data_IF_837367343594
#
_entry.id   IF_837367343594
#
_cell.length_a   1.000
_cell.length_b   1.000
_cell.length_c   1.000
_cell.angle_alpha   90.00
_cell.angle_beta   90.00
_cell.angle_gamma   90.00
#
_symmetry.space_group_name_H-M   'P 1'
#
loop_
_entity.id
_entity.type
_entity.pdbx_description
1 polymer ?
#
# COMPACT_ATOMS: atom_id res chain seq x y z
N UNK A 1 -36.12 41.02 31.84
CA UNK A 1 -35.88 39.60 32.43
C UNK A 1 -35.64 38.61 31.60
N UNK A 2 -34.58 38.25 30.76
CA UNK A 2 -34.70 37.07 30.14
C UNK A 2 -33.25 36.27 30.84
N UNK A 3 -34.67 34.95 31.19
CA UNK A 3 -33.65 33.85 31.21
C UNK A 3 -32.53 32.86 30.49
N UNK A 4 -31.37 33.32 30.74
CA UNK A 4 -30.33 32.34 30.39
C UNK A 4 -30.62 30.77 30.34
N UNK A 5 -30.79 29.76 30.14
CA UNK A 5 -30.78 27.98 30.04
C UNK A 5 -29.65 28.07 29.80
N UNK A 6 -28.55 27.71 30.96
CA UNK A 6 -27.44 27.21 30.43
C UNK A 6 -27.65 25.28 29.92
N UNK A 7 -28.09 24.92 28.70
CA UNK A 7 -27.87 23.77 29.12
C UNK A 7 -26.73 23.10 29.65
N UNK A 8 -26.48 22.52 30.53
CA UNK A 8 -24.96 21.82 30.88
C UNK A 8 -25.51 19.75 30.22
N UNK A 9 -24.76 19.88 29.49
CA UNK A 9 -24.58 19.00 28.88
C UNK A 9 -23.67 17.63 29.92
N UNK A 10 -24.25 16.93 30.51
CA UNK A 10 -23.93 16.32 31.39
C UNK A 10 -22.89 14.74 30.52
N UNK A 11 -21.80 15.13 29.95
CA UNK A 11 -20.97 13.72 29.54
C UNK A 11 -21.22 12.90 30.89
N UNK A 12 -21.77 11.83 30.41
CA UNK A 12 -22.27 10.38 31.18
C UNK A 12 -20.74 9.89 31.12
N UNK A 13 -19.77 9.67 31.37
CA UNK A 13 -18.52 9.09 31.23
C UNK A 13 -19.11 8.04 31.71
N UNK A 14 -19.33 7.24 30.96
CA UNK A 14 -19.61 5.51 31.38
C UNK A 14 -18.46 5.43 31.37
N UNK A 15 -17.84 4.48 32.63
CA UNK A 15 -17.16 3.78 33.08
C UNK A 15 -17.40 2.52 33.25
N UNK A 16 -16.75 2.48 31.31
CA UNK A 16 -16.15 1.54 31.18
C UNK A 16 -14.65 0.95 31.51
N UNK A 17 -14.71 0.41 32.45
CA UNK A 17 -12.93 -0.12 32.94
C UNK A 17 -12.66 -1.54 31.83
N UNK A 18 -13.05 -1.15 30.68
CA UNK A 18 -12.06 -2.17 29.51
C UNK A 18 -10.64 -1.59 29.77
N UNK A 19 -9.75 -2.28 30.05
CA UNK A 19 -8.29 -1.95 29.55
C UNK A 19 -8.27 -2.01 28.58
N UNK A 20 -8.08 -0.98 28.15
CA UNK A 20 -7.48 -0.80 26.33
C UNK A 20 -6.23 -1.69 26.39
N UNK A 21 -6.11 -2.54 25.00
CA UNK A 21 -5.32 -3.05 24.79
C UNK A 21 -4.08 -2.14 24.87
N UNK A 22 -2.92 -2.72 24.97
CA UNK A 22 -1.84 -1.95 25.09
C UNK A 22 -1.64 -1.33 22.98
N UNK A 23 -2.13 -1.95 22.81
CA UNK A 23 -1.74 -2.02 20.92
C UNK A 23 -3.27 -0.85 21.01
N UNK A 24 -4.10 -0.75 21.70
CA UNK A 24 -4.99 0.54 20.99
C UNK A 24 -4.80 1.84 21.90
N UNK A 25 -3.41 1.72 22.56
CA UNK A 25 -2.81 3.02 23.20
C UNK A 25 -2.59 4.14 22.32
N UNK A 26 -2.92 5.31 22.43
CA UNK A 26 -2.53 6.59 21.57
C UNK A 26 -1.15 7.21 22.02
N UNK A 27 0.02 6.64 21.59
CA UNK A 27 1.30 7.02 22.05
C UNK A 27 1.21 8.79 21.49
N UNK A 28 1.63 9.77 21.99
CA UNK A 28 2.34 10.97 21.45
C UNK A 28 3.98 10.81 22.05
N UNK A 29 4.29 10.15 20.85
CA UNK A 29 5.58 9.97 20.29
C UNK A 29 6.05 10.85 18.91
N UNK A 30 7.32 11.67 18.96
CA UNK A 30 7.61 12.39 18.01
C UNK A 30 9.25 11.86 17.85
N UNK A 31 9.06 11.52 16.59
CA UNK A 31 10.92 11.06 16.55
C UNK A 31 11.39 12.33 16.23
N UNK A 32 12.54 12.12 16.43
CA UNK A 32 13.86 13.86 16.32
C UNK A 32 14.88 13.32 15.96
N UNK A 33 15.76 12.25 15.64
CA UNK A 33 16.91 12.21 15.22
C UNK A 33 17.45 10.80 15.89
N UNK A 34 18.47 10.23 14.81
CA UNK A 34 19.30 8.89 15.33
C UNK A 34 20.67 9.43 16.34
N UNK A 35 20.31 8.64 17.26
CA UNK A 35 21.51 8.93 18.52
C UNK A 35 23.15 8.51 18.36
N UNK A 36 23.44 7.69 18.92
CA UNK A 36 24.71 6.63 18.71
C UNK A 36 24.19 5.48 17.78
N UNK A 37 25.10 4.60 16.98
CA UNK A 37 24.73 4.33 15.65
C UNK A 37 23.78 2.78 16.63
N UNK A 38 22.69 2.29 15.80
CA UNK A 38 21.98 1.19 16.14
C UNK A 38 20.88 1.88 17.73
N UNK A 39 20.44 3.46 17.56
CA UNK A 39 19.85 4.14 18.79
C UNK A 39 19.00 5.20 17.85
N UNK A 40 17.77 5.08 18.35
CA UNK A 40 16.49 6.24 17.89
C UNK A 40 15.96 7.49 18.81
N UNK A 41 16.13 8.73 19.24
CA UNK A 41 15.60 9.29 19.63
C UNK A 41 14.28 10.07 19.79
N UNK A 42 13.26 10.02 20.92
CA UNK A 42 11.90 10.63 20.23
C UNK A 42 11.69 11.55 21.86
N UNK A 43 10.95 12.57 21.34
CA UNK A 43 10.27 13.38 22.15
C UNK A 43 9.14 12.54 22.48
N UNK A 44 8.76 12.27 23.75
CA UNK A 44 7.69 11.62 24.28
C UNK A 44 6.63 12.38 25.44
N UNK A 45 5.24 12.93 24.80
CA UNK A 45 4.71 13.48 26.07
C UNK A 45 3.46 12.24 26.79
N UNK A 46 3.44 12.43 27.94
CA UNK A 46 2.67 12.01 28.58
C UNK A 46 1.82 12.40 29.55
N UNK A 47 0.98 11.58 30.43
CA UNK A 47 0.21 12.68 31.45
C UNK A 47 -0.22 11.75 32.35
N UNK A 48 0.55 11.54 33.73
CA UNK A 48 0.63 10.99 34.53
C UNK A 48 0.29 11.53 36.18
N UNK A 49 0.00 10.63 37.02
CA UNK A 49 0.08 11.17 38.02
C UNK A 49 1.09 11.91 39.03
N UNK A 50 1.88 11.79 38.92
CA UNK A 50 3.25 12.76 39.26
C UNK A 50 4.07 12.63 37.89
N UNK A 51 5.46 13.26 38.05
CA UNK A 51 6.43 13.70 37.13
C UNK A 51 7.25 12.42 36.74
N UNK A 52 7.71 11.51 37.79
CA UNK A 52 8.22 10.18 38.12
C UNK A 52 7.56 8.90 37.13
N UNK A 53 6.09 8.81 37.37
CA UNK A 53 5.27 8.12 36.56
C UNK A 53 5.17 8.37 35.43
N UNK A 54 4.68 9.51 35.31
CA UNK A 54 5.22 10.61 33.45
C UNK A 54 6.64 10.08 32.71
N UNK A 55 7.69 9.61 33.53
CA UNK A 55 8.89 9.51 33.06
C UNK A 55 8.81 8.33 32.60
N UNK A 56 8.46 7.33 33.45
CA UNK A 56 8.34 6.00 32.93
C UNK A 56 7.31 5.49 32.01
N UNK A 57 6.15 5.94 31.84
CA UNK A 57 4.86 6.28 30.92
C UNK A 57 5.65 6.58 29.72
N UNK A 58 6.85 7.62 29.69
CA UNK A 58 7.24 7.77 28.33
C UNK A 58 8.26 6.60 27.93
N UNK A 59 9.31 6.18 28.79
CA UNK A 59 9.90 5.12 28.01
C UNK A 59 8.95 4.02 27.94
N UNK A 60 8.09 3.68 28.41
CA UNK A 60 7.16 2.40 27.62
C UNK A 60 6.96 2.77 26.34
N UNK A 61 6.38 4.12 26.30
CA UNK A 61 5.80 4.57 25.47
C UNK A 61 6.59 4.61 23.88
N UNK A 62 7.76 4.90 24.31
CA UNK A 62 9.16 5.12 22.85
C UNK A 62 9.35 3.57 22.78
N UNK A 63 9.47 2.70 23.44
CA UNK A 63 9.51 1.34 22.98
C UNK A 63 8.54 0.58 22.30
N UNK A 64 7.34 1.12 22.84
CA UNK A 64 5.93 0.41 22.40
C UNK A 64 5.74 1.43 20.70
N UNK A 65 6.11 2.38 20.56
CA UNK A 65 5.83 3.09 19.03
C UNK A 65 6.97 2.26 18.41
N UNK A 66 8.15 1.95 18.86
CA UNK A 66 9.30 1.41 17.74
C UNK A 66 8.34 -0.42 17.78
N UNK A 67 7.57 -0.86 18.75
CA UNK A 67 7.43 -2.33 18.54
C UNK A 67 5.78 -2.23 17.69
N UNK A 68 5.08 -1.62 17.64
CA UNK A 68 3.55 -1.24 16.95
C UNK A 68 3.20 -0.65 16.05
N UNK A 69 3.98 0.58 16.07
CA UNK A 69 3.75 2.07 15.00
C UNK A 69 4.96 2.37 13.94
N UNK A 70 6.25 1.79 13.76
CA UNK A 70 7.44 2.32 13.48
C UNK A 70 7.79 3.64 13.74
N UNK A 71 8.25 4.29 12.83
CA UNK A 71 9.02 5.14 12.92
C UNK A 71 8.46 6.17 11.83
N UNK A 72 8.25 7.23 11.45
CA UNK A 72 7.81 8.07 10.48
C UNK A 72 8.88 9.26 10.89
N UNK A 73 9.27 9.30 8.98
CA UNK A 73 9.78 10.15 8.42
C UNK A 73 9.80 11.88 8.32
N UNK A 74 11.05 12.25 9.28
CA UNK A 74 11.05 13.48 9.85
C UNK A 74 12.55 14.09 9.18
N UNK A 75 12.06 14.97 8.58
CA UNK A 75 13.67 16.03 7.95
C UNK A 75 14.00 14.74 6.99
N UNK A 76 15.71 14.51 7.21
CA UNK A 76 16.41 13.42 6.20
C UNK A 76 16.02 12.59 6.85
N UNK A 77 15.07 11.99 7.73
CA UNK A 77 15.27 10.29 7.93
C UNK A 77 14.20 9.96 7.38
N UNK A 78 14.83 8.48 6.87
CA UNK A 78 13.81 7.82 6.48
C UNK A 78 12.31 6.84 7.55
N UNK A 79 11.37 7.21 7.08
CA UNK A 79 10.37 5.97 7.66
C UNK A 79 10.69 4.62 7.93
N UNK A 80 10.98 4.07 8.96
CA UNK A 80 11.08 2.68 9.64
C UNK A 80 9.74 2.22 10.25
N UNK A 81 9.32 0.43 9.36
CA UNK A 81 8.05 0.46 9.95
C UNK A 81 8.19 -0.26 11.47
N UNK A 82 7.06 -0.61 11.73
CA UNK A 82 6.95 -1.05 13.15
C UNK A 82 7.86 -2.70 13.42
N UNK A 83 8.25 -2.83 14.02
CA UNK A 83 9.65 -4.16 14.51
C UNK A 83 8.47 -5.60 14.53
N UNK A 84 7.09 -5.29 14.90
CA UNK A 84 6.73 -6.65 14.75
C UNK A 84 4.69 -6.16 14.52
N UNK A 85 4.70 -6.79 13.18
CA UNK A 85 3.50 -6.88 13.15
C UNK A 85 1.93 -7.05 14.27
N UNK A 86 0.84 -6.24 13.62
CA UNK A 86 0.00 -5.96 14.14
C UNK A 86 -1.06 -7.44 14.61
N UNK A 87 -0.86 -8.36 13.59
CA UNK A 87 -1.17 -9.83 14.09
C UNK A 87 -0.41 -10.62 14.82
N UNK A 88 1.34 -10.31 14.79
CA UNK A 88 1.47 -10.85 15.71
C UNK A 88 1.80 -11.02 17.24
N UNK A 89 1.25 -9.02 17.10
CA UNK A 89 1.30 -8.83 18.24
C UNK A 89 0.36 -9.38 19.54
N UNK A 90 -1.31 -9.12 18.44
CA UNK A 90 -2.62 -9.09 19.07
C UNK A 90 -2.86 -10.78 19.46
N UNK A 91 -1.92 -11.58 18.72
CA UNK A 91 -1.92 -13.52 19.02
C UNK A 91 -0.84 -13.57 20.08
N UNK A 92 0.13 -12.78 20.29
CA UNK A 92 0.58 -12.46 21.70
C UNK A 92 0.64 -11.55 22.94
N UNK A 93 -0.31 -10.72 23.00
CA UNK A 93 -0.58 -9.88 23.90
C UNK A 93 -0.25 -9.90 25.00
N UNK A 94 -0.64 -11.39 25.97
CA UNK A 94 -0.44 -11.13 27.32
C UNK A 94 1.63 -11.55 27.39
N UNK A 95 2.14 -11.54 26.33
CA UNK A 95 4.10 -11.13 26.06
C UNK A 95 4.04 -9.82 25.99
N UNK A 96 3.40 -9.29 25.41
CA UNK A 96 3.64 -7.68 25.16
C UNK A 96 3.26 -6.87 26.39
N UNK A 97 1.78 -7.35 27.08
CA UNK A 97 1.58 -6.86 28.80
C UNK A 97 2.75 -6.59 29.51
N UNK A 98 2.88 -7.83 29.95
CA UNK A 98 4.39 -8.15 30.59
C UNK A 98 5.31 -7.54 30.31
N UNK A 99 5.80 -7.55 28.56
CA UNK A 99 7.27 -6.74 28.53
C UNK A 99 7.24 -5.52 28.68
N UNK A 100 5.81 -4.78 28.40
CA UNK A 100 5.64 -3.16 28.41
C UNK A 100 5.07 -2.99 29.90
N UNK A 101 5.12 -3.81 31.03
CA UNK A 101 4.68 -3.61 32.16
C UNK A 101 5.38 -2.30 33.17
N UNK A 102 4.42 -1.66 33.33
CA UNK A 102 4.78 -0.38 34.24
C UNK A 102 5.09 -0.22 35.71
N UNK A 103 6.74 -0.31 35.97
CA UNK A 103 7.54 -0.84 37.46
C UNK A 103 5.91 -0.24 38.63
N UNK A 104 5.89 -1.11 39.57
CA UNK A 104 5.03 -0.46 40.57
C UNK A 104 5.89 -1.34 42.14
N UNK A 105 5.20 -0.78 43.03
CA UNK A 105 5.65 -1.01 44.92
C UNK A 105 6.20 -2.40 45.09
N UNK A 106 5.52 -3.51 44.08
CA UNK A 106 5.53 -5.05 44.17
C UNK A 106 6.16 -5.45 42.67
N UNK A 107 5.91 -4.49 41.58
CA UNK A 107 6.58 -5.67 40.19
C UNK A 107 7.96 -4.49 40.11
N UNK A 108 8.71 -4.60 39.39
CA UNK A 108 9.86 -3.79 38.79
C UNK A 108 9.72 -3.37 37.76
N UNK A 109 8.73 -3.75 36.99
CA UNK A 109 7.92 -3.68 35.07
C UNK A 109 8.53 -4.68 34.73
N UNK A 110 8.75 -4.21 33.64
CA UNK A 110 8.85 -5.19 32.10
C UNK A 110 9.86 -4.64 31.97
N UNK A 111 10.19 -6.08 30.87
CA UNK A 111 11.78 -5.59 30.01
C UNK A 111 11.84 -4.71 28.95
N UNK A 112 10.84 -3.73 29.09
CA UNK A 112 11.22 -2.81 28.15
C UNK A 112 12.40 -1.49 28.21
N UNK A 113 12.89 -1.66 29.70
CA UNK A 113 13.77 -0.87 30.30
C UNK A 113 15.33 -1.14 29.88
N UNK A 114 15.39 -2.53 29.41
CA UNK A 114 16.67 -2.84 28.74
C UNK A 114 16.95 -1.96 27.75
N UNK A 115 16.03 -1.07 26.77
CA UNK A 115 16.25 -1.14 25.31
C UNK A 115 16.27 0.46 25.44
N UNK A 116 16.44 1.58 27.22
CA UNK A 116 16.35 2.84 26.63
C UNK A 116 17.53 2.91 27.49
N UNK A 117 19.02 3.71 25.78
CA UNK A 117 19.32 3.95 26.30
C UNK A 117 19.85 5.06 27.07
N UNK A 118 18.90 6.43 26.72
CA UNK A 118 19.17 7.31 27.79
C UNK A 118 18.22 8.29 27.65
N UNK A 119 17.58 9.00 28.89
CA UNK A 119 16.82 9.61 29.14
C UNK A 119 17.07 11.05 29.58
N UNK A 120 16.51 12.32 28.54
CA UNK A 120 16.83 13.37 28.67
C UNK A 120 15.78 13.89 29.83
N UNK A 121 16.52 15.32 30.27
CA UNK A 121 15.47 16.13 31.29
C UNK A 121 14.18 16.49 31.61
N UNK A 122 13.24 15.65 31.83
CA UNK A 122 11.83 16.14 31.57
C UNK A 122 11.21 17.29 32.03
N UNK A 123 10.32 17.89 30.85
CA UNK A 123 9.60 18.89 31.50
C UNK A 123 8.30 18.71 32.08
N UNK A 124 8.06 18.85 32.95
CA UNK A 124 6.73 18.67 33.95
C UNK A 124 5.79 20.46 34.23
N UNK A 125 4.47 19.70 33.68
CA UNK A 125 3.24 21.06 33.95
C UNK A 125 2.42 20.24 34.28
N UNK A 126 2.18 21.14 35.81
CA UNK A 126 1.10 20.64 36.93
C UNK A 126 -0.35 20.91 36.04
N UNK A 127 -1.48 19.75 36.11
CA UNK A 127 -2.70 20.59 35.51
C UNK A 127 -3.74 20.20 36.44
N UNK A 128 -4.15 20.35 37.03
CA UNK A 128 -4.78 19.86 38.05
C UNK A 128 -3.95 19.11 39.10
N UNK A 129 -4.78 17.69 38.92
CA UNK A 129 -4.40 16.57 39.75
C UNK A 129 -3.28 15.75 38.90
N UNK A 130 -3.09 16.10 38.08
CA UNK A 130 -2.25 15.40 36.74
C UNK A 130 -0.90 16.12 36.40
N UNK A 131 -0.15 15.63 36.10
CA UNK A 131 1.54 15.96 35.04
C UNK A 131 1.93 15.80 33.70
N UNK A 132 1.65 16.93 33.10
CA UNK A 132 2.03 16.51 31.55
C UNK A 132 3.73 16.26 31.79
N UNK A 133 4.13 15.54 31.41
CA UNK A 133 5.59 15.11 31.23
C UNK A 133 5.88 15.12 29.78
N UNK A 134 6.96 15.52 29.20
CA UNK A 134 7.88 15.78 27.96
C UNK A 134 9.59 15.56 28.35
N UNK A 135 9.88 14.55 27.75
CA UNK A 135 10.94 14.15 27.95
C UNK A 135 11.41 13.23 26.46
N UNK A 136 12.88 13.35 26.14
CA UNK A 136 13.56 12.55 25.08
C UNK A 136 13.73 11.55 25.80
N UNK A 137 13.66 10.27 24.83
CA UNK A 137 13.84 9.15 25.56
C UNK A 137 14.71 8.27 24.30
N UNK A 138 15.77 8.19 23.92
CA UNK A 138 16.91 7.08 23.36
C UNK A 138 16.61 5.80 23.44
N UNK A 139 15.80 5.15 22.01
CA UNK A 139 15.95 3.20 22.42
C UNK A 139 16.76 3.00 21.58
N UNK A 140 17.41 1.87 21.83
CA UNK A 140 18.29 0.94 21.83
C UNK A 140 17.62 -0.02 20.29
N UNK A 141 17.32 0.74 19.51
CA UNK A 141 16.58 0.30 18.33
C UNK A 141 16.62 -1.37 17.61
N UNK A 142 17.71 -1.30 17.25
CA UNK A 142 18.92 -2.27 16.78
C UNK A 142 18.57 -3.51 17.94
N UNK A 143 18.73 -3.38 18.73
CA UNK A 143 18.86 -4.48 20.18
C UNK A 143 17.63 -4.89 20.64
N UNK A 144 16.72 -3.87 20.03
CA UNK A 144 15.26 -4.63 20.19
C UNK A 144 14.87 -5.32 19.28
N UNK A 145 14.85 -4.78 18.03
CA UNK A 145 14.57 -5.18 16.77
C UNK A 145 15.07 -6.50 17.35
N UNK A 146 16.31 -7.03 17.18
CA UNK A 146 17.33 -8.45 17.42
C UNK A 146 16.72 -9.19 18.56
N UNK A 147 16.21 -8.65 19.48
CA UNK A 147 15.26 -9.38 20.88
C UNK A 147 14.15 -9.96 20.12
N UNK A 148 13.51 -8.89 19.78
CA UNK A 148 11.97 -9.55 18.90
C UNK A 148 12.17 -10.90 17.82
N UNK A 149 13.31 -10.47 17.14
CA UNK A 149 13.68 -11.51 15.97
C UNK A 149 13.96 -12.71 16.78
N UNK A 150 15.10 -12.68 17.89
CA UNK A 150 15.46 -14.06 18.66
C UNK A 150 14.22 -15.07 19.40
N UNK A 151 13.04 -14.10 19.48
CA UNK A 151 11.80 -14.60 20.47
C UNK A 151 10.86 -14.93 19.33
N UNK A 152 11.11 -14.97 18.04
CA UNK A 152 10.04 -15.19 16.87
C UNK A 152 9.17 -14.03 16.68
N UNK A 153 9.10 -13.51 17.48
CA UNK A 153 7.97 -12.08 17.07
C UNK A 153 8.42 -11.11 16.27
N UNK A 154 9.52 -10.74 16.08
CA UNK A 154 9.87 -10.27 14.77
C UNK A 154 10.28 -11.18 13.71
N UNK A 155 10.29 -11.21 12.51
CA UNK A 155 10.49 -11.69 11.03
C UNK A 155 12.17 -11.72 11.22
N UNK A 156 12.84 -12.72 11.28
CA UNK A 156 14.42 -12.50 11.20
C UNK A 156 14.60 -11.94 9.85
N UNK A 157 15.16 -10.49 9.62
CA UNK A 157 15.24 -10.56 7.92
C UNK A 157 16.22 -11.99 7.60
N UNK A 158 16.07 -12.64 7.06
CA UNK A 158 16.55 -13.29 6.21
C UNK A 158 17.01 -12.20 5.61
N UNK A 159 18.62 -12.31 5.16
CA UNK A 159 19.40 -11.48 4.10
C UNK A 159 19.26 -12.30 3.04
N UNK A 160 17.81 -12.42 2.94
CA UNK A 160 17.49 -12.14 1.51
C UNK A 160 17.40 -10.66 1.06
N UNK A 161 18.07 -10.11 0.47
CA UNK A 161 18.34 -9.01 -0.48
C UNK A 161 16.58 -7.88 -0.66
N UNK A 162 15.69 -8.75 -0.14
CA UNK A 162 14.31 -7.80 -0.06
C UNK A 162 14.73 -6.31 0.88
N UNK A 163 15.25 -5.95 1.67
CA UNK A 163 15.93 -4.93 1.79
C UNK A 163 16.26 -3.85 0.98
N UNK A 164 16.96 -4.39 0.31
CA UNK A 164 17.41 -3.82 -0.79
C UNK A 164 16.57 -3.19 -2.21
N UNK A 165 15.16 -4.34 -2.19
CA UNK A 165 14.82 -4.09 -3.14
C UNK A 165 12.96 -3.59 -3.09
N UNK A 166 13.30 -2.31 -3.88
CA UNK A 166 11.77 -1.79 -4.15
C UNK A 166 10.84 -1.71 -3.22
N UNK A 167 11.15 -0.30 -2.51
CA UNK A 167 9.66 0.01 -2.02
C UNK A 167 8.17 0.16 -2.31
N UNK A 168 7.33 -0.16 -1.79
CA UNK A 168 5.84 -0.64 -2.80
C UNK A 168 6.08 1.40 -3.45
N UNK A 169 5.82 1.02 -4.66
CA UNK A 169 5.33 2.32 -5.92
C UNK A 169 4.05 2.48 -5.40
N UNK A 170 3.35 3.50 -5.40
CA UNK A 170 2.07 3.70 -5.63
C UNK A 170 1.96 5.22 -6.46
N UNK A 171 0.24 5.63 -7.11
CA UNK A 171 -0.06 6.66 -7.42
C UNK A 171 -1.49 6.94 -7.06
N UNK A 172 -1.73 8.21 -7.06
CA UNK A 172 -2.30 8.73 -6.58
C UNK A 172 -3.72 8.97 -7.54
N UNK A 173 -5.00 8.55 -8.20
CA UNK A 173 -5.75 9.30 -8.92
C UNK A 173 -6.72 9.61 -8.53
N UNK A 174 -7.63 10.57 -8.73
CA UNK A 174 -8.82 10.86 -8.64
C UNK A 174 -9.94 9.13 -8.77
N UNK A 175 -11.25 9.55 -8.08
CA UNK A 175 -11.93 7.85 -7.98
C UNK A 175 -12.69 8.34 -9.26
N UNK A 176 -13.40 7.78 -9.78
CA UNK A 176 -14.40 7.64 -10.71
C UNK A 176 -15.94 8.35 -10.44
N UNK A 177 -16.26 8.37 -9.13
CA UNK A 177 -17.02 8.87 -8.77
C UNK A 177 -16.56 10.31 -9.09
N UNK A 178 -15.93 10.73 -8.49
CA UNK A 178 -15.16 12.37 -8.44
C UNK A 178 -15.27 12.74 -10.21
N UNK A 179 -14.90 12.07 -10.63
CA UNK A 179 -14.57 12.18 -12.05
C UNK A 179 -15.79 12.25 -12.88
N UNK A 180 -16.93 11.88 -12.62
CA UNK A 180 -18.07 11.68 -13.04
C UNK A 180 -18.76 12.92 -12.13
N UNK A 181 -19.17 13.34 -11.13
CA UNK A 181 -19.25 14.67 -10.80
C UNK A 181 -18.67 15.73 -11.11
N UNK A 182 -17.94 15.86 -11.34
CA UNK A 182 -17.29 16.90 -12.26
C UNK A 182 -17.16 16.94 -13.43
N UNK A 183 -17.69 16.14 -14.07
CA UNK A 183 -17.52 16.16 -15.94
C UNK A 183 -16.50 15.54 -16.52
N UNK A 184 -15.31 15.28 -15.88
CA UNK A 184 -14.16 15.01 -16.44
C UNK A 184 -13.91 13.12 -16.78
N UNK A 185 -15.35 13.26 -17.87
CA UNK A 185 -15.51 12.14 -18.15
C UNK A 185 -16.10 12.57 -19.97
N UNK A 186 -15.62 11.36 -20.50
CA UNK A 186 -16.00 11.38 -21.77
C UNK A 186 -16.66 10.47 -22.15
N UNK A 187 -18.41 10.82 -23.03
CA UNK A 187 -19.29 9.75 -22.99
C UNK A 187 -19.71 9.65 -24.52
N UNK A 188 -19.74 8.56 -24.77
CA UNK A 188 -20.09 7.82 -26.37
C UNK A 188 -21.52 6.78 -26.28
N UNK A 189 -21.94 6.50 -27.26
CA UNK A 189 -22.98 5.68 -27.85
C UNK A 189 -22.23 4.58 -28.34
N UNK A 190 -22.54 3.25 -27.74
CA UNK A 190 -22.50 2.01 -28.36
C UNK A 190 -23.27 2.05 -29.74
N UNK A 191 -22.83 0.53 -30.07
CA UNK A 191 -23.62 0.39 -31.23
C UNK A 191 -25.04 0.27 -31.23
N UNK A 192 -25.52 -0.50 -29.59
CA UNK A 192 -27.24 -0.45 -29.12
C UNK A 192 -27.61 0.38 -28.61
N UNK A 193 -26.91 1.89 -28.80
CA UNK A 193 -27.37 3.19 -28.57
C UNK A 193 -27.24 3.24 -26.85
N UNK A 194 -26.48 2.40 -25.94
CA UNK A 194 -26.27 2.61 -24.47
C UNK A 194 -25.29 3.88 -24.42
N UNK A 195 -25.44 4.73 -23.69
CA UNK A 195 -24.23 5.75 -23.35
C UNK A 195 -22.95 4.77 -22.69
N UNK A 196 -22.01 4.73 -22.90
CA UNK A 196 -20.76 4.24 -22.11
C UNK A 196 -19.76 5.63 -21.48
N UNK A 197 -19.68 5.69 -20.62
CA UNK A 197 -18.64 6.71 -19.39
C UNK A 197 -17.25 6.21 -19.56
N UNK A 198 -16.32 7.11 -20.03
CA UNK A 198 -15.12 6.63 -19.31
C UNK A 198 -14.60 8.21 -19.08
N UNK A 199 -13.09 7.79 -17.88
CA UNK A 199 -12.73 8.95 -17.35
C UNK A 199 -11.46 9.52 -18.40
N UNK A 200 -11.79 10.77 -18.53
CA UNK A 200 -10.76 10.88 -19.56
C UNK A 200 -9.45 12.18 -18.30
N UNK A 201 -8.63 11.61 -18.50
CA UNK A 201 -7.59 12.06 -17.65
C UNK A 201 -6.83 13.36 -17.90
N UNK A 202 -7.19 13.23 -19.54
CA UNK A 202 -6.93 14.89 -20.34
C UNK A 202 -7.05 16.36 -19.37
N UNK A 203 -8.08 15.48 -18.66
CA UNK A 203 -8.50 17.31 -17.90
C UNK A 203 -7.37 17.38 -16.79
N UNK A 204 -6.35 17.05 -16.79
CA UNK A 204 -5.14 16.99 -15.33
C UNK A 204 -4.61 18.57 -16.21
N UNK A 205 -4.23 19.01 -17.61
CA UNK A 205 -4.00 19.73 -17.77
C UNK A 205 -4.95 21.04 -18.15
N UNK A 206 -5.95 21.49 -17.78
CA UNK A 206 -7.29 22.34 -17.54
C UNK A 206 -6.86 22.99 -16.56
N UNK A 207 -7.16 24.37 -16.57
CA UNK A 207 -7.43 25.54 -15.60
C UNK A 207 -8.20 24.74 -14.74
N UNK A 208 -9.34 24.30 -14.31
CA UNK A 208 -10.35 24.23 -13.42
C UNK A 208 -10.11 22.76 -12.83
N UNK A 209 -9.09 22.13 -13.31
CA UNK A 209 -8.35 20.90 -12.12
C UNK A 209 -7.33 21.26 -11.31
N UNK A 210 -7.13 23.01 -11.23
CA UNK A 210 -5.81 23.09 -10.17
C UNK A 210 -6.10 22.52 -8.81
N UNK A 211 -7.34 22.47 -8.34
CA UNK A 211 -7.24 22.37 -7.17
C UNK A 211 -7.26 20.83 -6.96
N UNK A 212 -7.95 19.98 -7.63
CA UNK A 212 -7.39 18.59 -7.85
C UNK A 212 -6.08 18.03 -7.90
N UNK A 213 -5.36 18.90 -8.87
CA UNK A 213 -3.75 19.06 -8.91
C UNK A 213 -2.84 19.13 -7.62
N UNK A 214 -3.19 20.43 -6.92
CA UNK A 214 -2.95 20.72 -5.35
C UNK A 214 -3.63 19.48 -4.61
N UNK A 215 -4.17 19.25 -4.27
CA UNK A 215 -4.40 18.38 -3.56
C UNK A 215 -3.90 16.83 -3.87
N UNK A 216 -3.65 15.95 -4.68
CA UNK A 216 -2.83 15.19 -5.54
C UNK A 216 -1.45 14.99 -4.77
N UNK A 217 -0.72 16.43 -5.18
CA UNK A 217 0.40 16.61 -5.33
C UNK A 217 0.72 16.77 -3.48
N UNK A 218 -0.21 17.54 -2.50
CA UNK A 218 -0.04 17.40 -1.16
C UNK A 218 0.09 15.71 -0.67
N UNK A 219 -1.03 15.10 -1.29
CA UNK A 219 -1.29 13.42 -1.07
C UNK A 219 0.21 12.57 -1.33
N UNK A 220 0.63 12.90 -2.25
CA UNK A 220 2.21 12.27 -3.19
C UNK A 220 3.07 13.08 -2.51
N UNK A 221 3.11 14.08 -1.63
CA UNK A 221 4.12 14.41 -0.55
C UNK A 221 4.23 13.83 0.36
N UNK A 222 3.17 13.65 1.13
CA UNK A 222 2.68 12.78 2.61
C UNK A 222 2.99 11.22 2.41
N UNK A 223 2.66 10.64 1.29
CA UNK A 223 3.17 9.33 0.84
C UNK A 223 5.25 8.92 0.76
N UNK A 224 5.23 10.25 0.34
CA UNK A 224 6.89 10.32 0.49
C UNK A 224 7.63 10.31 1.33
N UNK A 225 7.02 11.38 2.62
CA UNK A 225 7.40 11.26 3.75
C UNK A 225 7.13 10.17 4.75
N UNK A 226 6.27 8.85 4.28
CA UNK A 226 5.50 7.92 4.92
C UNK A 226 6.82 6.94 4.30
N UNK A 227 7.73 7.09 3.29
CA UNK A 227 8.46 6.07 2.70
C UNK A 227 8.25 5.50 1.70
N UNK A 228 7.05 5.68 0.55
CA UNK A 228 6.87 5.28 -0.19
C UNK A 228 7.03 6.02 -1.78
N UNK A 229 7.40 4.86 -2.59
CA UNK A 229 8.17 5.99 -3.78
C UNK A 229 6.53 6.09 -4.78
N UNK A 230 6.70 7.52 -4.92
CA UNK A 230 5.34 7.71 -5.89
C UNK A 230 5.55 8.60 -7.18
N UNK A 231 4.72 7.58 -8.36
CA UNK A 231 4.66 8.54 -9.58
C UNK A 231 3.15 8.89 -9.84
N UNK A 232 3.87 10.23 -10.28
CA UNK A 232 2.83 11.31 -10.45
C UNK A 232 1.73 11.41 -11.51
N UNK A 233 0.79 10.81 -11.31
CA UNK A 233 -0.37 10.79 -12.73
C UNK A 233 -0.43 12.04 -13.64
N UNK A 234 0.19 13.32 -13.14
CA UNK A 234 0.12 14.49 -14.67
C UNK A 234 1.50 14.17 -15.13
N UNK A 235 3.06 13.55 -15.08
CA UNK A 235 3.98 13.67 -15.18
C UNK A 235 3.51 11.94 -16.54
N UNK A 236 3.25 11.12 -15.89
CA UNK A 236 2.70 10.14 -16.67
C UNK A 236 1.69 10.32 -17.99
N UNK A 237 0.85 11.38 -17.46
CA UNK A 237 -0.22 11.56 -18.79
C UNK A 237 0.75 12.45 -19.88
N UNK A 238 1.45 12.97 -19.24
CA UNK A 238 2.51 13.91 -20.16
C UNK A 238 3.14 12.97 -20.88
N UNK A 239 3.88 12.17 -20.63
CA UNK A 239 5.00 11.04 -21.27
C UNK A 239 4.20 10.05 -21.82
N UNK A 240 2.90 9.44 -21.77
CA UNK A 240 1.96 8.87 -22.90
C UNK A 240 1.17 9.56 -23.91
N UNK A 241 1.40 11.28 -23.90
CA UNK A 241 0.65 12.08 -24.40
C UNK A 241 1.59 12.42 -25.96
N UNK A 242 3.04 12.28 -25.12
CA UNK A 242 4.49 12.47 -25.57
C UNK A 242 4.75 11.46 -26.93
N UNK A 243 4.46 10.43 -25.97
CA UNK A 243 4.43 8.76 -26.88
C UNK A 243 3.51 8.95 -28.37
N UNK A 244 2.41 8.71 -27.93
CA UNK A 244 1.21 8.97 -28.55
C UNK A 244 1.64 10.14 -30.32
N UNK A 245 1.84 11.13 -29.50
CA UNK A 245 2.71 12.03 -30.82
C UNK A 245 3.69 11.45 -31.39
N UNK A 246 4.71 10.86 -30.87
CA UNK A 246 6.44 10.28 -31.39
C UNK A 246 5.87 9.26 -32.51
N UNK A 247 4.85 8.40 -31.95
CA UNK A 247 3.92 7.13 -32.86
C UNK A 247 3.44 7.42 -33.91
N UNK A 248 2.63 8.83 -34.08
CA UNK A 248 1.84 8.93 -34.88
C UNK A 248 2.91 10.02 -35.87
N UNK A 249 3.74 10.20 -35.47
CA UNK A 249 5.07 10.70 -36.21
C UNK A 249 5.90 9.58 -37.57
N UNK A 250 5.92 8.76 -36.70
CA UNK A 250 6.90 7.18 -37.60
C UNK A 250 5.77 6.59 -38.20
N UNK A 251 4.47 6.96 -38.35
CA UNK A 251 3.62 6.38 -39.56
C UNK A 251 3.08 4.52 -38.78
N UNK A 252 2.02 4.25 -39.53
CA UNK A 252 1.41 3.06 -39.58
C UNK A 252 2.29 1.98 -40.10
N UNK A 253 3.06 1.90 -39.98
CA UNK A 253 4.06 0.31 -40.10
C UNK A 253 4.35 -0.20 -39.43
N UNK A 254 4.40 0.54 -38.06
CA UNK A 254 4.27 -0.17 -36.41
C UNK A 254 2.95 -0.48 -35.70
N UNK A 255 2.27 -1.40 -37.10
CA UNK A 255 0.89 -1.52 -36.95
C UNK A 255 0.76 -2.15 -35.59
N UNK A 256 -0.20 -2.25 -34.68
CA UNK A 256 -0.72 -2.68 -33.33
C UNK A 256 -1.63 -3.63 -34.04
N UNK A 257 -1.43 -4.43 -35.45
CA UNK A 257 -2.29 -4.99 -36.22
C UNK A 257 -3.14 -6.47 -35.04
N UNK A 258 -4.55 -5.98 -34.31
CA UNK A 258 -4.90 -6.59 -33.33
C UNK A 258 -4.48 -5.94 -31.91
N UNK A 259 -4.24 -4.69 -31.87
CA UNK A 259 -4.13 -4.40 -30.68
C UNK A 259 -5.77 -3.76 -29.91
N UNK A 260 -6.09 -4.98 -28.68
CA UNK A 260 -6.97 -5.07 -28.27
C UNK A 260 -7.11 -3.79 -27.38
N UNK A 261 -8.73 -2.71 -28.13
CA UNK A 261 -8.58 -2.00 -27.39
C UNK A 261 -8.14 -1.78 -25.58
N UNK A 262 -7.13 -1.02 -25.41
CA UNK A 262 -6.56 -1.19 -23.66
C UNK A 262 -7.79 -0.20 -23.33
N UNK A 263 -8.40 0.30 -22.02
CA UNK A 263 -9.06 1.31 -21.47
C UNK A 263 -7.85 2.42 -21.21
N UNK A 264 -8.19 3.62 -20.45
CA UNK A 264 -7.12 4.44 -20.47
C UNK A 264 -6.57 4.47 -18.99
N UNK A 265 -7.12 3.96 -18.14
CA UNK A 265 -6.69 3.15 -17.03
C UNK A 265 -5.70 2.12 -16.64
N UNK A 266 -6.48 1.04 -18.07
CA UNK A 266 -5.04 -0.05 -17.28
C UNK A 266 -4.19 0.29 -18.52
N UNK A 267 -4.15 1.36 -19.76
CA UNK A 267 -2.84 1.57 -20.06
C UNK A 267 -1.97 2.43 -19.20
N UNK A 268 -2.68 3.20 -17.91
CA UNK A 268 -1.77 4.32 -16.71
C UNK A 268 -1.25 3.01 -15.90
N UNK A 269 -2.12 2.46 -15.71
CA UNK A 269 -1.46 0.80 -14.75
C UNK A 269 -0.56 0.62 -15.24
N UNK A 270 -0.43 0.17 -16.67
CA UNK A 270 0.95 -0.69 -17.45
C UNK A 270 2.07 0.30 -17.39
N UNK A 271 1.43 1.52 -18.05
CA UNK A 271 2.50 2.15 -18.10
C UNK A 271 3.41 2.75 -16.84
N UNK A 272 2.96 2.93 -15.70
CA UNK A 272 2.66 3.58 -14.08
C UNK A 272 3.25 2.53 -13.92
N UNK A 273 3.54 0.99 -13.87
CA UNK A 273 4.44 0.08 -13.03
C UNK A 273 4.60 0.01 -11.85
N UNK A 274 3.07 0.80 -10.95
CA UNK A 274 3.21 0.71 -9.96
C UNK A 274 2.47 -0.49 -8.93
N UNK A 275 2.99 -0.81 -7.67
CA UNK A 275 2.04 -1.70 -7.18
C UNK A 275 0.49 -1.50 -6.66
N UNK A 276 0.72 -0.67 -6.05
CA UNK A 276 -1.14 0.42 -5.82
C UNK A 276 -1.18 1.49 -6.54
N UNK A 277 -2.62 1.68 -6.30
CA UNK A 277 -2.79 2.76 -6.89
C UNK A 277 -3.88 3.05 -5.81
N UNK A 278 -4.15 4.61 -5.08
CA UNK A 278 -4.83 5.10 -4.50
C UNK A 278 -6.20 5.75 -5.13
N UNK A 279 -7.07 5.66 -4.90
CA UNK A 279 -8.08 5.98 -5.30
C UNK A 279 -8.48 7.47 -4.39
N UNK A 280 -8.68 8.74 -5.00
CA UNK A 280 -9.37 9.57 -3.96
C UNK A 280 -10.45 10.18 -4.35
N UNK A 281 -11.34 10.49 -3.79
CA UNK A 281 -12.46 11.30 -3.37
C UNK A 281 -12.72 12.17 -2.68
N UNK A 282 -12.82 13.73 -2.98
CA UNK A 282 -13.33 14.43 -1.97
C UNK A 282 -13.91 15.54 -2.49
N UNK A 283 -14.76 16.02 -1.11
CA UNK A 283 -15.40 17.15 -1.56
C UNK A 283 -14.91 17.94 -0.17
N UNK A 284 -15.28 19.44 -0.95
CA UNK A 284 -14.92 20.85 0.03
C UNK A 284 -16.73 21.54 0.64
N UNK A 285 -16.48 20.97 1.74
CA UNK A 285 -17.51 21.41 2.52
C UNK A 285 -17.69 22.36 3.43
N UNK A 286 -18.69 23.23 4.03
CA UNK A 286 -18.85 24.26 4.56
C UNK A 286 -19.85 24.41 5.58
N UNK A 287 -19.42 24.58 6.98
CA UNK A 287 -19.84 24.85 8.36
C UNK A 287 -19.44 26.14 8.79
N UNK A 288 -20.78 27.18 9.20
CA UNK A 288 -20.89 28.34 9.60
C UNK A 288 -20.06 29.14 8.97
N UNK A 289 -18.84 29.75 8.93
CA UNK A 289 -17.96 30.86 8.26
C UNK A 289 -16.74 29.93 7.90
N UNK A 290 -16.58 28.87 8.41
CA UNK A 290 -15.53 27.92 7.91
C UNK A 290 -15.90 26.95 6.82
N UNK A 291 -14.66 26.50 5.60
CA UNK A 291 -14.81 24.98 5.51
C UNK A 291 -13.75 24.34 5.58
N UNK A 292 -14.19 23.11 5.29
CA UNK A 292 -13.42 21.81 5.85
C UNK A 292 -13.47 20.74 4.38
N UNK A 293 -12.65 19.78 4.05
CA UNK A 293 -12.87 18.58 3.31
C UNK A 293 -12.83 17.48 3.96
N UNK A 294 -14.01 16.79 3.15
CA UNK A 294 -14.57 15.73 3.59
C UNK A 294 -13.80 15.00 2.52
N UNK A 295 -13.27 13.25 2.48
CA UNK A 295 -12.15 12.55 2.05
C UNK A 295 -12.73 11.07 2.04
N UNK A 296 -12.67 10.53 0.85
CA UNK A 296 -12.75 9.17 0.83
C UNK A 296 -11.30 8.53 -0.34
N UNK A 297 -10.66 7.94 0.47
CA UNK A 297 -9.46 7.29 -0.10
C UNK A 297 -9.14 6.02 -0.26
N UNK A 298 -9.03 5.11 -1.07
CA UNK A 298 -9.41 3.64 -0.96
C UNK A 298 -7.87 3.43 -2.04
N UNK A 299 -6.69 2.01 -1.50
CA UNK A 299 -5.94 1.66 -1.96
C UNK A 299 -6.51 0.43 -2.71
N UNK A 300 -6.22 0.11 -4.09
CA UNK A 300 -6.16 -1.07 -4.33
C UNK A 300 -4.82 -1.62 -5.29
N UNK A 301 -4.53 -3.20 -5.06
CA UNK A 301 -3.69 -3.80 -5.92
C UNK A 301 -3.72 -3.99 -7.31
N UNK A 302 -2.70 -3.47 -7.85
CA UNK A 302 -2.90 -3.07 -9.31
C UNK A 302 -2.90 -4.68 -9.94
N UNK A 303 -2.24 -5.76 -9.10
CA UNK A 303 -2.04 -6.78 -9.91
C UNK A 303 -3.13 -8.35 -9.50
N UNK A 304 -4.05 -7.93 -8.25
CA UNK A 304 -5.04 -8.89 -7.78
C UNK A 304 -6.27 -8.17 -8.15
N UNK A 305 -6.40 -8.16 -9.58
CA UNK A 305 -8.03 -7.62 -9.99
C UNK A 305 -8.81 -6.68 -9.19
N UNK A 306 -7.60 -5.43 -8.48
CA UNK A 306 -8.29 -4.17 -7.82
C UNK A 306 -8.50 -4.26 -6.82
N UNK A 307 -8.27 -5.63 -6.02
CA UNK A 307 -8.25 -5.57 -4.63
C UNK A 307 -8.24 -4.75 -3.70
N UNK A 308 -9.38 -4.60 -3.03
CA UNK A 308 -9.23 -3.63 -1.76
C UNK A 308 -7.75 -3.93 -0.85
N UNK A 309 -7.17 -3.01 -0.33
CA UNK A 309 -5.88 -3.16 0.81
C UNK A 309 -6.45 -2.23 2.02
N UNK A 310 -6.36 -0.83 1.86
CA UNK A 310 -6.68 -0.08 2.54
C UNK A 310 -7.82 0.80 2.24
N UNK A 311 -8.42 1.53 3.34
CA UNK A 311 -9.62 2.20 3.35
C UNK A 311 -9.41 3.28 4.35
N UNK A 312 -9.61 4.74 4.39
CA UNK A 312 -9.49 5.67 5.01
C UNK A 312 -10.41 6.76 4.54
N UNK A 313 -11.54 6.91 5.54
CA UNK A 313 -12.36 8.40 4.85
C UNK A 313 -12.65 9.36 6.42
N UNK A 314 -13.30 10.50 6.43
CA UNK A 314 -13.38 11.69 7.55
C UNK A 314 -13.48 12.95 6.79
N UNK A 315 -14.09 13.74 8.08
CA UNK A 315 -13.89 14.61 7.78
C UNK A 315 -12.87 16.01 8.45
N UNK A 316 -12.25 16.82 7.92
CA UNK A 316 -11.32 17.63 8.50
C UNK A 316 -11.92 18.83 9.29
N UNK A 317 -11.20 19.60 9.88
CA UNK A 317 -11.68 20.88 10.42
C UNK A 317 -12.02 21.65 9.75
N UNK A 318 -13.09 22.32 9.59
CA UNK A 318 -13.48 23.76 9.74
C UNK A 318 -12.25 24.86 9.90
N UNK A 319 -12.14 25.75 8.59
CA UNK A 319 -11.43 26.86 8.54
C UNK A 319 -11.90 28.03 7.60
N UNK A 320 -11.14 29.00 8.37
CA UNK A 320 -11.70 30.05 7.24
C UNK A 320 -10.65 31.14 6.23
N UNK A 321 -9.47 30.12 6.51
CA UNK A 321 -8.38 30.91 5.77
C UNK A 321 -7.19 29.42 5.12
N UNK A 322 -7.55 28.28 5.56
CA UNK A 322 -6.65 27.20 5.03
C UNK A 322 -6.77 27.27 3.12
N UNK A 323 -6.21 26.73 2.56
CA UNK A 323 -6.00 26.44 1.05
C UNK A 323 -6.72 24.90 1.03
N UNK A 324 -7.62 24.24 -0.24
CA UNK A 324 -7.85 23.04 0.11
C UNK A 324 -6.70 21.92 0.28
N UNK A 325 -5.58 21.92 -0.23
CA UNK A 325 -4.02 21.25 0.03
C UNK A 325 -4.43 21.36 1.49
N UNK A 326 -4.36 22.52 2.40
CA UNK A 326 -3.80 22.40 3.86
C UNK A 326 -5.25 21.45 4.18
N UNK A 327 -6.53 22.04 4.05
CA UNK A 327 -8.03 21.21 4.51
C UNK A 327 -7.66 19.51 4.26
N UNK A 328 -7.31 19.46 3.05
CA UNK A 328 -7.25 18.05 3.20
C UNK A 328 -5.91 17.37 3.78
N UNK A 329 -5.08 17.70 3.71
CA UNK A 329 -3.62 17.37 4.49
C UNK A 329 -4.02 17.62 6.31
N UNK A 330 -5.15 18.22 6.79
CA UNK A 330 -5.48 18.30 7.96
C UNK A 330 -6.43 17.21 8.34
N UNK A 331 -7.08 16.56 6.85
CA UNK A 331 -8.11 16.04 7.42
C UNK A 331 -7.67 14.04 7.66
N UNK A 332 -6.44 14.33 6.49
CA UNK A 332 -6.09 12.62 6.16
C UNK A 332 -4.97 12.38 7.14
N UNK A 333 -4.03 13.17 7.83
CA UNK A 333 -3.08 13.32 8.93
C UNK A 333 -3.00 12.05 9.85
N UNK A 334 -4.61 12.04 10.59
CA UNK A 334 -4.81 10.86 11.54
C UNK A 334 -5.08 9.39 11.25
N UNK A 335 -5.30 9.45 9.70
CA UNK A 335 -5.86 8.28 9.10
C UNK A 335 -4.51 7.19 8.01
N UNK A 336 -3.25 8.25 7.79
CA UNK A 336 -2.29 7.89 7.18
C UNK A 336 -1.19 6.68 7.91
N UNK A 337 -1.32 6.65 8.98
CA UNK A 337 -0.39 5.73 9.72
C UNK A 337 -0.73 4.42 9.59
N UNK A 338 -2.15 4.09 9.70
CA UNK A 338 -2.85 3.48 9.40
C UNK A 338 -3.28 3.12 8.10
N UNK A 339 -3.23 3.47 7.44
CA UNK A 339 -3.73 3.15 5.85
C UNK A 339 -2.02 3.09 5.33
N UNK A 340 -1.05 3.44 5.20
CA UNK A 340 0.33 3.32 5.29
C UNK A 340 0.97 2.18 5.49
N UNK A 341 0.55 1.45 6.63
CA UNK A 341 0.63 0.43 7.23
C UNK A 341 0.01 -0.78 6.84
N UNK A 342 -1.21 -0.61 5.87
CA UNK A 342 -1.68 -1.81 5.71
C UNK A 342 -1.33 -1.95 3.90
N UNK A 343 -0.70 -0.88 3.30
CA UNK A 343 0.54 -1.14 2.01
C UNK A 343 1.45 -1.42 2.46
N UNK A 344 2.58 -1.55 3.36
CA UNK A 344 3.56 -1.51 3.90
C UNK A 344 3.36 -3.54 3.83
N UNK A 345 2.49 -3.96 4.91
CA UNK A 345 2.00 -5.30 5.44
C UNK A 345 1.72 -5.95 3.93
N UNK A 346 0.71 -4.90 3.09
CA UNK A 346 0.39 -5.95 1.47
C UNK A 346 1.69 -6.11 1.01
N UNK A 347 2.92 -5.57 0.50
CA UNK A 347 3.77 -5.05 -0.10
C UNK A 347 5.16 -6.18 0.66
N UNK A 348 5.05 -6.43 2.02
CA UNK A 348 5.64 -7.70 2.54
C UNK A 348 5.21 -9.01 2.45
N UNK A 349 4.00 -8.85 2.55
CA UNK A 349 3.19 -9.90 1.47
C UNK A 349 3.24 -10.49 0.45
N UNK A 350 3.40 -9.38 -0.57
CA UNK A 350 3.50 -9.96 -1.94
C UNK A 350 5.31 -10.11 -2.11
N UNK A 351 5.91 -9.33 -1.13
CA UNK A 351 7.18 -9.84 -1.80
C UNK A 351 7.93 -11.42 -0.69
N UNK A 352 7.15 -11.81 -0.28
CA UNK A 352 7.34 -13.01 0.12
C UNK A 352 6.58 -14.26 -0.29
N UNK A 353 5.38 -13.83 -0.93
CA UNK A 353 4.46 -15.10 -1.32
C UNK A 353 3.97 -14.60 -2.87
N UNK A 354 4.59 -13.87 -3.68
CA UNK A 354 3.98 -13.62 -4.64
C UNK A 354 3.28 -12.87 -4.72
N UNK A 355 3.01 -12.03 -6.05
CA UNK A 355 1.65 -11.41 -6.05
C UNK A 355 0.68 -12.16 -7.32
N UNK A 356 -0.45 -12.21 -7.25
CA UNK A 356 -1.49 -12.40 -7.92
C UNK A 356 -2.25 -12.18 -9.37
N UNK A 357 -1.86 -12.81 -10.18
CA UNK A 357 -2.19 -12.50 -11.71
C UNK A 357 -3.07 -13.17 -12.72
N UNK A 358 -3.93 -13.03 -13.67
CA UNK A 358 -4.69 -13.95 -14.45
C UNK A 358 -3.78 -14.04 -15.86
N UNK A 359 -3.63 -15.39 -15.79
CA UNK A 359 -3.11 -15.78 -17.25
C UNK A 359 -4.13 -16.46 -18.07
N UNK A 360 -4.26 -15.64 -19.06
CA UNK A 360 -4.98 -16.39 -20.43
C UNK A 360 -4.67 -17.25 -21.56
N UNK A 361 -4.72 -18.27 -22.45
CA UNK A 361 -3.81 -18.73 -23.01
C UNK A 361 -5.04 -18.82 -24.26
N UNK A 362 -4.95 -18.27 -25.35
CA UNK A 362 -6.25 -18.11 -26.38
C UNK A 362 -5.84 -18.77 -27.98
N UNK A 363 -6.41 -19.38 -28.34
CA UNK A 363 -6.13 -19.34 -30.13
C UNK A 363 -6.61 -18.60 -30.47
N UNK A 364 -5.92 -18.51 -32.17
CA UNK A 364 -6.78 -17.67 -33.41
C UNK A 364 -7.55 -18.48 -33.75
N UNK A 365 -8.57 -18.05 -34.64
CA UNK A 365 -9.13 -18.83 -35.31
C UNK A 365 -8.66 -19.89 -36.40
N UNK A 366 -7.57 -19.40 -36.74
CA UNK A 366 -6.59 -20.03 -38.06
C UNK A 366 -5.57 -21.07 -37.17
N UNK A 367 -5.80 -21.13 -36.06
CA UNK A 367 -4.95 -21.94 -34.97
C UNK A 367 -5.42 -23.78 -35.42
N UNK A 368 -4.64 -24.42 -35.71
CA UNK A 368 -4.72 -25.83 -35.46
C UNK A 368 -4.79 -26.29 -34.06
N UNK A 369 -4.50 -25.69 -33.02
CA UNK A 369 -4.47 -26.26 -31.48
C UNK A 369 -6.08 -26.34 -30.94
N UNK A 370 -6.23 -27.46 -30.38
CA UNK A 370 -7.46 -27.68 -29.32
C UNK A 370 -6.69 -27.87 -28.06
N UNK A 371 -7.29 -27.10 -27.55
CA UNK A 371 -6.63 -27.04 -25.75
C UNK A 371 -7.02 -28.47 -25.08
N UNK A 372 -8.55 -29.40 -25.06
CA UNK A 372 -8.74 -30.17 -24.87
C UNK A 372 -8.45 -31.46 -26.00
N UNK A 373 -8.31 -31.68 -26.76
CA UNK A 373 -8.16 -32.27 -28.19
C UNK A 373 -6.98 -32.59 -28.62
N UNK A 374 -5.58 -31.49 -28.85
CA UNK A 374 -4.52 -31.79 -29.30
C UNK A 374 -3.74 -32.36 -28.06
N UNK A 375 -3.01 -33.47 -28.32
CA UNK A 375 -2.40 -33.94 -28.01
C UNK A 375 -0.55 -34.27 -27.80
N UNK A 376 0.24 -34.03 -27.07
CA UNK A 376 1.58 -34.30 -27.44
C UNK A 376 2.25 -35.24 -26.36
N UNK A 377 3.64 -35.74 -26.63
CA UNK A 377 4.44 -36.71 -25.67
C UNK A 377 4.88 -35.73 -24.47
N UNK A 378 4.27 -36.17 -23.60
CA UNK A 378 4.95 -35.52 -21.72
C UNK A 378 5.22 -36.49 -21.26
N UNK A 379 6.35 -36.79 -20.65
CA UNK A 379 6.58 -37.65 -19.72
C UNK A 379 7.09 -39.64 -20.03
N UNK A 380 6.41 -39.61 -21.33
CA UNK A 380 6.07 -40.73 -21.85
C UNK A 380 4.48 -40.88 -21.95
N UNK A 381 3.36 -40.12 -21.67
CA UNK A 381 2.42 -40.35 -22.09
C UNK A 381 1.49 -39.03 -22.99
N UNK A 382 0.48 -39.59 -23.80
CA UNK A 382 -0.30 -38.63 -24.64
C UNK A 382 -0.93 -37.60 -23.79
N UNK A 383 -0.34 -36.31 -23.68
CA UNK A 383 -1.09 -35.32 -22.66
C UNK A 383 -1.63 -33.83 -23.65
N UNK A 384 -2.68 -33.74 -23.16
CA UNK A 384 -3.34 -32.26 -23.72
C UNK A 384 -2.61 -31.10 -23.60
N UNK A 385 -2.67 -30.30 -24.47
CA UNK A 385 -2.08 -29.70 -24.73
C UNK A 385 -2.32 -28.34 -23.39
N UNK A 386 -3.77 -28.47 -23.10
CA UNK A 386 -4.15 -27.78 -22.20
C UNK A 386 -3.76 -28.19 -20.44
N UNK A 387 -3.63 -29.51 -20.57
CA UNK A 387 -2.87 -30.21 -19.33
C UNK A 387 -1.55 -29.33 -19.11
N UNK A 388 -0.98 -29.55 -20.57
CA UNK A 388 0.75 -29.25 -20.55
C UNK A 388 0.78 -27.58 -20.19
N UNK A 389 0.33 -27.14 -20.37
CA UNK A 389 0.15 -25.98 -20.26
C UNK A 389 -0.23 -25.40 -18.23
N UNK A 390 -1.10 -26.24 -18.15
CA UNK A 390 -1.54 -26.19 -16.74
C UNK A 390 -0.28 -27.02 -15.63
N UNK A 391 0.35 -27.91 -16.17
CA UNK A 391 1.72 -28.45 -15.18
C UNK A 391 3.09 -27.55 -15.40
N UNK A 392 3.27 -26.86 -16.48
CA UNK A 392 3.64 -25.63 -16.22
C UNK A 392 4.10 -24.81 -15.39
N UNK A 393 2.52 -24.42 -15.33
CA UNK A 393 2.05 -23.53 -14.22
C UNK A 393 2.19 -23.96 -13.08
N UNK A 394 1.58 -25.07 -12.65
CA UNK A 394 2.15 -25.15 -11.60
C UNK A 394 3.59 -25.54 -10.86
N UNK A 395 4.50 -25.70 -11.82
CA UNK A 395 5.97 -25.90 -11.59
C UNK A 395 6.42 -24.43 -11.45
N UNK A 396 6.18 -23.39 -11.83
CA UNK A 396 6.64 -22.06 -12.37
C UNK A 396 5.48 -21.48 -11.38
N UNK A 397 4.61 -21.47 -10.59
CA UNK A 397 3.94 -20.48 -9.62
C UNK A 397 4.24 -20.49 -7.89
N UNK A 398 4.33 -19.66 -7.39
CA UNK A 398 4.49 -19.54 -5.63
C UNK A 398 4.50 -20.49 -5.05
N UNK A 399 2.75 -20.75 -5.41
CA UNK A 399 1.65 -21.55 -4.68
C UNK A 399 1.61 -23.28 -5.21
N UNK A 400 2.34 -23.11 -6.57
CA UNK A 400 2.27 -24.52 -7.05
C UNK A 400 0.21 -25.05 -7.45
N UNK A 401 -0.44 -23.88 -7.47
CA UNK A 401 -2.09 -24.29 -7.17
C UNK A 401 -2.62 -23.53 -8.48
N UNK A 402 -2.55 -23.07 -9.35
CA UNK A 402 -3.06 -22.08 -10.14
C UNK A 402 -4.60 -22.59 -10.24
N UNK A 403 -5.69 -21.61 -10.29
CA UNK A 403 -7.11 -22.46 -10.23
C UNK A 403 -7.45 -22.04 -11.71
N UNK A 404 -7.70 -23.14 -12.75
CA UNK A 404 -7.89 -23.22 -14.22
C UNK A 404 -9.50 -23.26 -14.56
N UNK A 405 -10.01 -22.43 -15.59
CA UNK A 405 -11.00 -22.95 -16.26
C UNK A 405 -10.51 -23.06 -17.99
N UNK A 406 -11.01 -24.35 -18.51
CA UNK A 406 -10.90 -24.78 -19.76
C UNK A 406 -11.87 -24.60 -20.64
N UNK A 407 -11.46 -23.84 -22.19
CA UNK A 407 -12.44 -24.42 -23.17
C UNK A 407 -11.66 -25.19 -24.26
N UNK A 408 -12.35 -25.01 -25.49
CA UNK A 408 -11.02 -25.52 -26.54
C UNK A 408 -10.64 -24.40 -27.25
N UNK A 409 -10.79 -23.26 -26.96
CA UNK A 409 -10.31 -21.86 -28.08
C UNK A 409 -9.49 -21.26 -26.62
N UNK A 410 -10.13 -21.19 -25.06
CA UNK A 410 -9.24 -20.08 -24.21
C UNK A 410 -9.05 -21.04 -22.83
N UNK A 411 -7.76 -21.05 -22.85
CA UNK A 411 -7.57 -21.12 -21.11
C UNK A 411 -8.06 -20.36 -19.96
N UNK A 412 -8.05 -20.03 -18.98
CA UNK A 412 -7.73 -19.05 -18.21
C UNK A 412 -7.53 -19.72 -16.72
N UNK A 413 -6.64 -18.86 -16.35
CA UNK A 413 -5.51 -18.93 -14.73
C UNK A 413 -5.68 -18.00 -14.14
N UNK A 414 -6.74 -18.35 -13.16
CA UNK A 414 -6.76 -17.64 -12.09
C UNK A 414 -6.33 -17.40 -10.67
N UNK A 415 -5.91 -16.31 -10.25
CA UNK A 415 -4.88 -16.73 -8.91
C UNK A 415 -3.48 -17.23 -9.22
N UNK A 416 -3.30 -17.13 -10.50
CA UNK A 416 -1.49 -17.82 -10.45
C UNK A 416 -0.33 -16.60 -9.68
N UNK A 417 0.44 -17.41 -8.57
CA UNK A 417 0.94 -16.63 -7.97
C UNK A 417 2.43 -16.58 -8.41
N UNK A 418 2.84 -15.51 -8.88
CA UNK A 418 3.95 -15.56 -9.60
C UNK A 418 5.20 -14.15 -8.31
N UNK A 419 6.25 -14.62 -8.73
CA UNK A 419 7.32 -14.02 -7.23
C UNK A 419 7.51 -12.81 -8.04
N UNK A 420 7.68 -11.91 -7.05
CA UNK A 420 7.82 -10.30 -7.48
C UNK A 420 9.22 -10.08 -7.86
N UNK A 421 10.17 -10.64 -7.38
CA UNK A 421 11.49 -10.90 -7.89
C UNK A 421 12.04 -11.85 -8.14
N UNK A 422 13.10 -12.14 -9.45
CA UNK A 422 13.90 -12.86 -9.70
C UNK A 422 15.19 -12.86 -9.93
N UNK A 423 16.21 -13.67 -9.37
CA UNK A 423 17.38 -13.28 -9.53
C UNK A 423 18.25 -13.79 -11.22
N UNK A 424 18.22 -12.36 -11.92
CA UNK A 424 18.95 -12.54 -13.22
C UNK A 424 20.27 -13.09 -13.27
N UNK A 425 20.47 -13.39 -14.83
CA UNK A 425 21.71 -14.23 -15.05
C UNK A 425 22.98 -13.81 -14.55
N UNK A 426 23.41 -12.17 -14.01
CA UNK A 426 24.38 -11.91 -13.60
C UNK A 426 24.50 -12.09 -11.69
N UNK A 427 23.46 -12.34 -11.41
CA UNK A 427 23.18 -12.54 -9.33
C UNK A 427 22.15 -11.13 -9.48
N UNK A 428 22.19 -10.17 -10.51
CA UNK A 428 21.45 -8.95 -10.28
C UNK A 428 19.39 -9.46 -9.60
N UNK A 429 19.21 -8.41 -8.70
CA UNK A 429 17.45 -9.05 -8.82
C UNK A 429 17.00 -8.29 -9.74
N UNK A 430 15.99 -8.58 -10.38
CA UNK A 430 15.41 -7.80 -11.05
C UNK A 430 13.88 -8.03 -10.64
N UNK A 431 12.82 -6.87 -11.22
CA UNK A 431 11.45 -7.83 -10.95
C UNK A 431 10.98 -8.25 -12.06
N UNK A 432 9.82 -8.88 -11.49
CA UNK A 432 9.21 -9.68 -12.44
C UNK A 432 7.70 -8.96 -12.92
N UNK A 433 7.34 -8.94 -13.99
CA UNK A 433 6.10 -8.41 -14.62
C UNK A 433 5.50 -9.80 -15.59
N UNK A 434 4.42 -9.34 -15.70
CA UNK A 434 3.62 -10.76 -16.09
C UNK A 434 4.26 -11.12 -17.44
N UNK A 435 4.73 -10.11 -18.16
CA UNK A 435 5.22 -10.61 -19.80
C UNK A 435 6.46 -11.18 -19.45
N UNK A 436 7.29 -10.88 -18.70
CA UNK A 436 8.66 -12.03 -18.38
C UNK A 436 7.77 -12.86 -17.64
N UNK A 437 7.02 -13.32 -16.89
CA UNK A 437 6.57 -14.71 -16.46
C UNK A 437 6.20 -15.49 -17.32
N UNK A 438 4.96 -14.66 -18.48
CA UNK A 438 4.64 -15.98 -19.47
C UNK A 438 5.87 -16.28 -20.82
N UNK A 439 7.09 -15.20 -20.74
CA UNK A 439 8.02 -15.28 -22.03
C UNK A 439 8.70 -16.72 -21.54
N UNK A 440 8.26 -17.49 -20.24
CA UNK A 440 8.67 -18.51 -19.56
C UNK A 440 7.82 -19.68 -20.54
N UNK A 441 6.71 -19.84 -20.62
CA UNK A 441 5.82 -20.48 -21.01
C UNK A 441 5.90 -20.33 -22.36
N UNK A 442 5.70 -19.38 -23.35
CA UNK A 442 6.06 -19.14 -24.64
C UNK A 442 7.58 -19.75 -25.18
N UNK A 443 8.46 -19.73 -24.22
CA UNK A 443 10.07 -20.31 -24.85
C UNK A 443 9.79 -22.01 -24.56
N UNK A 444 8.97 -22.48 -23.12
CA UNK A 444 8.71 -23.64 -23.21
C UNK A 444 7.94 -24.50 -24.18
N UNK A 445 6.71 -24.13 -25.17
CA UNK A 445 5.95 -24.16 -25.84
C UNK A 445 6.95 -24.51 -27.19
N UNK A 446 7.68 -23.57 -27.47
CA UNK A 446 8.50 -23.69 -28.54
C UNK A 446 9.44 -24.27 -28.92
N UNK A 447 10.11 -24.45 -27.45
CA UNK A 447 11.66 -25.73 -27.47
C UNK A 447 11.37 -26.82 -27.32
N UNK A 448 9.85 -26.92 -26.66
CA UNK A 448 8.97 -28.68 -26.89
C UNK A 448 8.21 -29.16 -27.68
N UNK A 449 7.63 -28.09 -28.32
CA UNK A 449 6.31 -28.71 -29.04
C UNK A 449 6.84 -28.00 -30.00
N UNK A 450 7.06 -26.94 -31.07
CA UNK A 450 7.39 -26.18 -31.88
C UNK A 450 6.04 -25.45 -31.71
N UNK A 451 5.44 -24.78 -30.43
CA UNK A 451 4.80 -23.81 -30.20
C UNK A 451 4.78 -22.81 -30.51
N UNK A 452 4.47 -21.55 -31.38
CA UNK A 452 4.66 -20.10 -31.38
C UNK A 452 3.62 -19.51 -30.81
N UNK A 453 3.58 -18.34 -30.29
CA UNK A 453 2.40 -17.51 -30.01
C UNK A 453 3.06 -15.78 -29.57
N UNK A 454 1.92 -14.89 -29.56
CA UNK A 454 2.06 -13.83 -29.26
C UNK A 454 1.69 -13.31 -27.99
N UNK A 455 2.45 -12.49 -26.74
CA UNK A 455 1.99 -12.51 -25.73
C UNK A 455 1.47 -10.75 -25.92
N UNK A 456 0.65 -10.55 -25.14
CA UNK A 456 -0.26 -9.76 -25.17
C UNK A 456 -0.11 -9.41 -23.54
N UNK A 457 -0.12 -7.86 -22.96
CA UNK A 457 -0.54 -7.54 -21.97
C UNK A 457 -1.33 -6.79 -21.59
N UNK A 458 -2.21 -6.78 -20.83
CA UNK A 458 -3.56 -6.01 -20.56
C UNK A 458 -3.79 -5.39 -19.49
N UNK A 459 -2.60 -4.59 -18.63
CA UNK A 459 -2.13 -4.07 -17.62
C UNK A 459 -1.46 -5.09 -16.70
N UNK A 460 -1.00 -4.35 -15.29
CA UNK A 460 0.00 -5.66 -14.73
C UNK A 460 -0.53 -6.76 -13.67
N UNK A 461 -1.54 -6.97 -14.04
CA UNK A 461 -2.61 -8.25 -13.63
C UNK A 461 -2.92 -9.41 -14.35
N UNK A 462 -3.16 -8.48 -15.57
CA UNK A 462 -3.36 -9.82 -17.00
C UNK A 462 -2.58 -10.15 -18.20
N UNK A 463 -2.39 -10.97 -18.31
CA UNK A 463 -1.47 -11.19 -19.56
C UNK A 463 -2.12 -12.13 -20.28
N UNK A 464 -1.94 -12.48 -21.88
CA UNK A 464 -2.29 -13.09 -22.72
C UNK A 464 -1.42 -13.88 -23.32
N UNK A 465 -1.06 -14.98 -23.87
CA UNK A 465 -0.81 -15.46 -24.70
C UNK A 465 -1.49 -16.30 -25.80
N UNK A 466 -1.39 -15.45 -26.87
CA UNK A 466 -2.12 -16.39 -28.34
C UNK A 466 -1.49 -16.78 -28.76
N UNK A 467 -1.87 -17.84 -29.57
CA UNK A 467 -1.37 -19.65 -30.04
C UNK A 467 -1.82 -19.36 -31.94
#
# INVERSE_FOLDING_TARGET
MVALLMMASTMFAQKNNEKRSILDQQYEVQYIGVGQDGTKVFTVTTTAKDATEGVEMAKRDAVAACLFRGITASGNTKATPAIVSYTTAENNIEFFESFLALPTKKNPGGQYHRFINKTGNPQSVKNGKVYTVSVDVQVLYDELTKYMQDKGYAEKVKNTDAGKYAKPMLMVVPSDVYCNEMGYVQKWKDENGNVQTIVNYDIFGREDSRDLRLVIASLNEIFKNKGFEVQSLEFLLKSLKQEDQENSLIGDDYGLDGAIAESPIDRIKRTANVDFIVDLDFEVMEKGMGRYVSFNMRAVDVSANAREIAHAHGDGKPSNSATINTLLEEAVLNHMDTFCKKLQDEFVDMSNNGRQITVKIKRTDNSDYDFLRTTFAFEGEQTTLGDIIYYWLQDNTVDNNPTRVITPNVLTFNQVMIPLTRTGRRGAIQRVDTQDYLQGLQTYLRNNYNIDGTIYMRGPSEVWLVL
#
